data_IF_519418530603
#
_entry.id   IF_519418530603
#
_cell.length_a   1.000
_cell.length_b   1.000
_cell.length_c   1.000
_cell.angle_alpha   90.00
_cell.angle_beta   90.00
_cell.angle_gamma   90.00
#
_symmetry.space_group_name_H-M   'P 1'
#
loop_
_entity.id
_entity.type
_entity.pdbx_description
1 polymer ?
#
# COMPACT_ATOMS: atom_id res chain seq x y z
N UNK A 1 -30.98 -0.47 -69.41
CA UNK A 1 -30.86 0.04 -67.99
C UNK A 1 -31.02 1.58 -68.01
N UNK A 2 -32.04 2.02 -67.30
CA UNK A 2 -31.79 3.82 -66.51
C UNK A 2 -30.96 4.26 -65.67
N UNK A 3 -29.95 4.73 -66.13
CA UNK A 3 -29.12 5.04 -65.24
C UNK A 3 -29.84 6.32 -64.26
N UNK A 4 -30.19 6.50 -63.13
CA UNK A 4 -30.47 7.21 -62.16
C UNK A 4 -29.57 7.51 -61.64
N UNK A 5 -28.92 9.24 -62.18
CA UNK A 5 -27.89 9.77 -61.46
C UNK A 5 -28.15 10.05 -59.73
N UNK A 6 -27.69 10.60 -59.01
CA UNK A 6 -27.66 10.91 -57.76
C UNK A 6 -27.81 12.76 -57.97
N UNK A 7 -28.97 13.01 -57.05
CA UNK A 7 -29.22 14.44 -56.76
C UNK A 7 -27.38 14.95 -55.88
N UNK A 8 -27.22 16.15 -56.32
CA UNK A 8 -26.34 17.14 -55.37
C UNK A 8 -26.61 17.10 -54.02
N UNK A 9 -28.34 17.17 -53.64
CA UNK A 9 -29.16 17.56 -52.48
C UNK A 9 -28.97 16.34 -51.68
N UNK A 10 -28.71 15.19 -52.31
CA UNK A 10 -28.81 13.78 -51.51
C UNK A 10 -27.72 13.63 -51.19
N UNK A 11 -26.74 14.03 -51.76
CA UNK A 11 -24.76 14.02 -51.31
C UNK A 11 -24.43 14.77 -50.28
N UNK A 12 -25.34 15.83 -50.46
CA UNK A 12 -25.08 17.06 -48.92
C UNK A 12 -25.29 16.09 -47.75
N UNK A 13 -26.92 15.76 -47.99
CA UNK A 13 -27.77 15.42 -46.57
C UNK A 13 -27.18 14.20 -46.14
N UNK A 14 -26.87 13.05 -47.34
CA UNK A 14 -25.93 12.12 -46.48
C UNK A 14 -24.77 12.27 -45.83
N UNK A 15 -23.82 12.73 -46.34
CA UNK A 15 -21.84 13.37 -45.72
C UNK A 15 -22.80 13.89 -44.44
N UNK A 16 -23.58 14.87 -44.33
CA UNK A 16 -23.88 15.46 -43.34
C UNK A 16 -24.95 14.43 -42.15
N UNK A 17 -25.65 13.41 -42.64
CA UNK A 17 -25.96 12.44 -41.61
C UNK A 17 -24.54 12.02 -41.36
N UNK A 18 -23.47 11.07 -42.18
CA UNK A 18 -22.64 10.43 -41.88
C UNK A 18 -21.72 10.83 -40.97
N UNK A 19 -21.09 12.76 -41.33
CA UNK A 19 -20.12 12.92 -40.27
C UNK A 19 -20.70 13.31 -39.27
N UNK A 20 -21.84 13.52 -38.75
CA UNK A 20 -22.35 13.18 -37.65
C UNK A 20 -22.36 12.14 -36.71
N UNK A 21 -23.08 10.71 -37.28
CA UNK A 21 -22.88 9.61 -36.98
C UNK A 21 -20.75 9.05 -36.63
N UNK A 22 -20.67 9.97 -37.54
CA UNK A 22 -18.86 9.44 -37.08
C UNK A 22 -18.52 10.24 -35.89
N UNK A 23 -18.81 11.36 -35.94
CA UNK A 23 -18.53 12.59 -34.21
C UNK A 23 -19.12 11.61 -33.09
N UNK A 24 -20.22 11.31 -33.21
CA UNK A 24 -20.17 10.78 -31.95
C UNK A 24 -20.26 9.12 -31.60
N UNK A 25 -19.84 8.28 -32.91
CA UNK A 25 -19.14 7.28 -32.46
C UNK A 25 -17.42 7.57 -31.92
N UNK A 26 -16.39 8.28 -32.48
CA UNK A 26 -15.52 9.06 -32.10
C UNK A 26 -15.47 9.49 -30.69
N UNK A 27 -16.98 10.15 -30.22
CA UNK A 27 -16.61 10.69 -28.67
C UNK A 27 -16.74 9.90 -27.75
N UNK A 28 -17.58 8.58 -28.42
CA UNK A 28 -18.30 7.57 -27.58
C UNK A 28 -16.82 6.58 -27.16
N UNK A 29 -16.01 6.58 -28.55
CA UNK A 29 -14.58 5.89 -28.54
C UNK A 29 -13.79 6.35 -27.45
N UNK A 30 -13.48 7.99 -27.64
CA UNK A 30 -12.31 8.44 -27.01
C UNK A 30 -12.93 8.30 -25.25
N UNK A 31 -13.95 9.02 -25.03
CA UNK A 31 -14.75 8.35 -23.34
C UNK A 31 -14.53 7.20 -22.83
N UNK A 32 -14.94 6.00 -23.90
CA UNK A 32 -14.35 4.90 -23.16
C UNK A 32 -13.10 4.29 -23.21
N UNK A 33 -11.91 5.04 -23.70
CA UNK A 33 -10.50 4.55 -23.87
C UNK A 33 -10.33 5.32 -22.43
N UNK A 34 -10.49 6.70 -22.27
CA UNK A 34 -10.32 7.42 -20.53
C UNK A 34 -10.63 6.70 -19.43
N UNK A 35 -12.03 6.31 -19.76
CA UNK A 35 -12.73 4.93 -19.13
C UNK A 35 -11.73 3.98 -18.40
N UNK A 36 -11.20 3.54 -19.36
CA UNK A 36 -9.98 2.42 -19.53
C UNK A 36 -8.79 2.80 -18.34
N UNK A 37 -8.04 3.83 -19.01
CA UNK A 37 -7.20 4.03 -18.55
C UNK A 37 -7.25 4.43 -17.10
N UNK A 38 -8.06 4.96 -16.56
CA UNK A 38 -8.55 5.19 -15.29
C UNK A 38 -8.93 4.50 -14.71
N UNK A 39 -9.43 3.13 -14.89
CA UNK A 39 -9.43 1.86 -14.25
C UNK A 39 -8.25 0.90 -14.11
N UNK A 40 -7.80 0.76 -15.13
CA UNK A 40 -5.94 0.49 -15.04
C UNK A 40 -5.36 1.00 -14.20
N UNK A 41 -5.39 2.18 -13.69
CA UNK A 41 -5.11 3.23 -12.38
C UNK A 41 -5.20 2.91 -11.66
N UNK A 42 -6.40 2.18 -11.56
CA UNK A 42 -6.79 1.72 -9.91
C UNK A 42 -6.75 0.43 -9.70
N UNK A 43 -7.16 -0.14 -10.77
CA UNK A 43 -6.18 -1.66 -10.61
C UNK A 43 -4.91 -1.35 -9.80
N UNK A 44 -3.61 -1.07 -10.65
CA UNK A 44 -2.65 -0.40 -10.22
C UNK A 44 -2.39 -0.01 -8.67
N UNK A 45 -2.87 0.45 -8.52
CA UNK A 45 -2.85 1.30 -7.39
C UNK A 45 -3.29 0.15 -6.10
N UNK A 46 -4.33 -0.50 -6.24
CA UNK A 46 -4.52 -1.52 -5.51
C UNK A 46 -3.50 -2.31 -5.30
N UNK A 47 -3.18 -3.00 -6.41
CA UNK A 47 -2.37 -4.24 -6.61
C UNK A 47 -0.83 -3.94 -5.29
N UNK A 48 -0.40 -2.69 -5.98
CA UNK A 48 1.15 -2.16 -5.24
C UNK A 48 0.50 -1.53 -3.79
N UNK A 49 -0.56 -1.83 -3.50
CA UNK A 49 -0.73 -1.29 -1.93
C UNK A 49 -0.96 -2.47 -1.30
N UNK A 50 -1.85 -3.53 -1.64
CA UNK A 50 -2.08 -4.80 -1.57
C UNK A 50 -0.81 -5.42 -1.08
N UNK A 51 0.30 -5.18 -2.08
CA UNK A 51 1.21 -6.27 -1.74
C UNK A 51 2.26 -5.89 -0.59
N UNK A 52 1.94 -4.43 -0.64
CA UNK A 52 2.85 -4.16 0.29
C UNK A 52 2.12 -4.24 1.75
N UNK A 53 1.05 -4.26 2.05
CA UNK A 53 0.13 -4.44 2.77
C UNK A 53 0.44 -6.48 3.54
N UNK A 54 -0.27 -7.12 2.17
CA UNK A 54 0.68 -8.61 2.80
C UNK A 54 1.86 -8.76 3.35
N UNK A 55 2.59 -8.22 2.53
CA UNK A 55 4.23 -8.09 2.65
C UNK A 55 4.56 -8.16 4.09
N UNK A 56 3.85 -6.51 4.80
CA UNK A 56 4.12 -6.33 6.14
C UNK A 56 3.43 -7.21 6.91
N UNK A 57 2.08 -7.17 6.69
CA UNK A 57 1.40 -8.39 7.77
C UNK A 57 2.23 -9.93 7.94
N UNK A 58 2.63 -10.78 6.89
CA UNK A 58 3.17 -11.91 6.87
C UNK A 58 4.58 -11.83 8.03
N UNK A 59 5.22 -10.15 7.92
CA UNK A 59 6.54 -10.25 8.64
C UNK A 59 5.85 -10.06 9.95
N UNK A 60 5.36 -9.01 10.15
CA UNK A 60 4.52 -8.66 11.95
C UNK A 60 3.93 -10.05 12.24
N UNK A 61 3.31 -10.95 11.65
CA UNK A 61 2.62 -12.32 11.68
C UNK A 61 3.75 -13.34 12.77
N UNK A 62 4.92 -12.95 11.95
CA UNK A 62 5.91 -13.97 12.30
C UNK A 62 6.76 -13.48 13.41
N UNK A 63 6.78 -12.14 13.96
CA UNK A 63 7.50 -11.49 14.66
C UNK A 63 7.33 -12.37 16.14
N UNK A 64 8.47 -12.27 16.95
CA UNK A 64 8.58 -12.96 18.13
C UNK A 64 9.34 -11.74 18.89
N UNK A 65 8.88 -12.08 20.27
CA UNK A 65 9.24 -11.05 21.62
C UNK A 65 10.66 -10.99 21.54
N UNK A 66 10.65 -9.80 22.26
CA UNK A 66 12.25 -8.83 22.32
C UNK A 66 12.29 -9.52 23.73
N UNK A 67 13.43 -10.36 23.88
CA UNK A 67 13.52 -11.33 24.88
C UNK A 67 15.15 -10.70 25.40
N UNK A 68 14.99 -10.95 26.46
CA UNK A 68 15.82 -10.36 27.80
C UNK A 68 17.44 -11.11 27.94
N UNK A 69 18.04 -11.33 25.89
CA UNK A 69 19.30 -11.98 26.30
C UNK A 69 20.44 -11.16 25.56
N UNK A 70 20.55 -9.82 25.57
CA UNK A 70 21.39 -8.99 24.80
C UNK A 70 21.54 -8.07 23.95
N UNK A 71 21.11 -7.98 22.93
CA UNK A 71 20.74 -7.10 21.80
C UNK A 71 18.71 -6.57 22.33
N UNK A 72 18.76 -5.73 23.05
CA UNK A 72 17.62 -5.03 22.43
C UNK A 72 16.81 -4.73 21.46
N UNK A 73 16.10 -4.77 20.57
CA UNK A 73 15.51 -4.56 19.52
C UNK A 73 14.26 -3.39 19.56
N UNK A 74 13.59 -3.33 20.55
CA UNK A 74 12.89 -2.15 21.15
C UNK A 74 13.47 -1.68 22.28
N UNK A 75 12.78 -0.61 22.94
CA UNK A 75 13.36 0.80 23.40
C UNK A 75 13.39 0.52 25.35
N UNK A 76 13.34 -1.16 25.30
CA UNK A 76 14.42 -1.52 26.81
C UNK A 76 13.26 -1.77 28.03
N UNK A 77 11.99 -2.35 27.42
CA UNK A 77 11.12 -2.79 27.90
C UNK A 77 11.14 -4.60 27.42
N UNK A 78 11.55 -5.52 28.44
CA UNK A 78 11.23 -7.00 28.44
C UNK A 78 9.94 -7.09 28.11
N UNK A 79 9.99 -8.67 26.96
CA UNK A 79 8.97 -9.27 26.61
C UNK A 79 7.89 -8.34 25.61
N UNK A 80 8.34 -7.07 25.49
CA UNK A 80 7.36 -6.18 23.91
C UNK A 80 7.51 -7.05 22.93
N UNK A 81 6.39 -7.27 21.98
CA UNK A 81 6.51 -7.84 20.67
C UNK A 81 6.48 -6.93 19.81
N UNK A 82 5.88 -5.18 19.59
CA UNK A 82 6.02 -4.63 19.02
C UNK A 82 6.40 -2.89 19.04
N UNK A 83 7.03 -2.15 18.78
CA UNK A 83 7.34 -0.79 19.28
C UNK A 83 6.63 -0.14 18.43
N UNK A 84 5.98 1.22 18.65
CA UNK A 84 5.39 2.02 17.41
C UNK A 84 6.67 3.28 17.66
N UNK A 85 7.05 2.96 16.07
CA UNK A 85 8.06 4.60 15.90
C UNK A 85 7.33 5.58 15.75
N UNK A 86 7.68 6.97 15.35
CA UNK A 86 7.53 8.02 15.26
C UNK A 86 6.64 8.23 13.79
N UNK A 87 7.00 7.65 12.94
CA UNK A 87 6.66 7.24 11.56
C UNK A 87 5.85 5.19 11.26
N UNK A 88 6.21 4.77 11.60
CA UNK A 88 5.80 3.38 11.82
C UNK A 88 6.11 2.48 12.86
N UNK A 89 6.70 1.30 12.76
CA UNK A 89 6.74 0.11 13.60
C UNK A 89 7.78 -0.85 13.53
N UNK A 90 8.20 -1.15 14.54
CA UNK A 90 9.70 -1.72 14.93
C UNK A 90 9.03 -3.31 15.88
N UNK A 91 10.09 -4.26 15.12
CA UNK A 91 9.55 -5.57 15.95
C UNK A 91 11.02 -6.11 15.52
N UNK A 92 11.23 -7.04 16.63
CA UNK A 92 12.17 -8.63 16.62
C UNK A 92 11.37 -10.05 15.23
N UNK A 93 12.17 -9.83 14.15
CA UNK A 93 11.50 -11.02 13.05
C UNK A 93 12.10 -12.25 13.72
N UNK A 94 11.93 -13.62 13.13
CA UNK A 94 11.68 -14.32 13.20
C UNK A 94 13.34 -15.22 13.14
N UNK A 95 14.27 -14.30 12.75
CA UNK A 95 15.80 -14.55 12.66
C UNK A 95 16.36 -13.82 13.36
N UNK A 96 16.03 -13.20 14.29
CA UNK A 96 16.13 -12.46 15.80
C UNK A 96 17.01 -11.08 15.27
N UNK A 97 16.28 -10.38 14.23
CA UNK A 97 16.53 -9.42 13.52
C UNK A 97 15.89 -8.39 13.57
N UNK A 98 16.44 -7.02 14.30
CA UNK A 98 15.46 -6.11 14.41
C UNK A 98 14.83 -5.42 13.17
N UNK A 99 13.59 -5.68 12.95
CA UNK A 99 13.11 -4.85 11.34
C UNK A 99 12.09 -3.75 11.31
N UNK A 100 11.88 -3.06 10.54
CA UNK A 100 11.21 -1.84 10.84
C UNK A 100 10.48 -1.32 9.48
N UNK A 101 9.24 -1.16 9.38
CA UNK A 101 8.83 -0.42 8.93
C UNK A 101 8.40 0.80 9.01
N UNK A 102 8.53 1.66 7.87
CA UNK A 102 8.40 2.96 8.21
C UNK A 102 7.61 3.98 6.96
N UNK A 103 6.96 4.98 7.43
CA UNK A 103 6.78 6.06 6.37
C UNK A 103 8.38 7.06 5.99
N UNK A 104 8.61 7.05 4.78
CA UNK A 104 10.08 8.03 4.41
C UNK A 104 9.01 8.96 3.82
N UNK A 105 9.62 10.28 3.89
CA UNK A 105 9.14 11.70 3.32
C UNK A 105 10.18 12.29 1.96
N UNK A 106 11.33 11.32 2.67
CA UNK A 106 12.96 12.12 1.48
C UNK A 106 12.65 11.44 -0.07
N UNK A 107 12.28 12.60 -0.79
CA UNK A 107 12.14 12.25 -2.17
C UNK A 107 13.67 11.43 -2.72
N UNK A 108 14.91 11.30 -1.52
CA UNK A 108 15.86 10.47 -2.36
C UNK A 108 15.90 8.85 -1.77
N UNK A 109 14.97 8.82 -1.10
CA UNK A 109 14.90 7.59 -0.39
C UNK A 109 13.28 7.12 -1.48
N UNK A 110 12.71 7.56 -1.43
CA UNK A 110 11.62 7.47 -1.92
C UNK A 110 11.92 7.45 -4.08
N UNK A 111 12.76 7.60 -4.04
CA UNK A 111 13.57 7.63 -5.53
C UNK A 111 12.60 8.65 -6.82
N UNK A 112 11.84 9.62 -5.97
CA UNK A 112 11.27 10.63 -6.52
C UNK A 112 9.75 10.92 -6.20
N UNK A 113 9.35 9.71 -5.25
CA UNK A 113 8.03 10.05 -4.89
C UNK A 113 8.29 10.73 -3.14
N UNK A 114 6.52 11.21 -3.42
CA UNK A 114 6.61 13.15 -1.91
C UNK A 114 6.81 11.89 -0.63
N UNK A 115 6.15 10.50 -0.52
CA UNK A 115 6.14 9.62 0.44
C UNK A 115 5.96 7.71 0.22
N UNK A 116 7.04 7.15 0.65
CA UNK A 116 7.11 5.46 0.25
C UNK A 116 7.32 4.87 1.67
N UNK A 117 6.58 3.85 1.75
CA UNK A 117 7.04 3.07 2.64
C UNK A 117 8.22 2.09 2.59
N UNK A 118 9.10 2.34 3.76
CA UNK A 118 10.55 1.75 3.58
C UNK A 118 10.84 0.57 4.63
N UNK A 119 11.76 -0.13 4.43
CA UNK A 119 11.68 -1.53 5.23
C UNK A 119 13.51 -1.40 5.64
N UNK A 120 13.65 -1.33 7.14
CA UNK A 120 14.82 -1.39 7.87
C UNK A 120 15.20 -3.06 8.29
N UNK A 121 16.12 -3.94 7.80
CA UNK A 121 16.40 -5.27 8.96
C UNK A 121 18.06 -5.15 9.29
N UNK A 122 18.06 -4.74 10.58
CA UNK A 122 19.52 -4.65 10.80
C UNK A 122 20.70 -5.59 10.92
N UNK A 123 21.44 -5.46 10.20
CA UNK A 123 22.31 -6.70 10.27
C UNK A 123 22.52 -7.00 8.68
N UNK A 124 21.17 -6.64 7.51
CA UNK A 124 20.70 -7.26 6.49
C UNK A 124 21.16 -6.12 5.30
N UNK A 125 20.46 -5.64 5.40
CA UNK A 125 20.73 -3.82 4.51
C UNK A 125 21.73 -3.34 5.46
N UNK A 126 22.82 -2.84 4.02
CA UNK A 126 23.34 -1.69 4.38
C UNK A 126 22.69 -0.25 4.21
N UNK A 127 21.76 -0.36 3.44
CA UNK A 127 20.89 1.23 3.83
C UNK A 127 19.29 1.05 3.58
N UNK A 128 18.42 1.35 4.05
CA UNK A 128 16.74 1.03 3.69
C UNK A 128 16.14 1.02 2.93
N UNK A 129 15.69 -0.37 2.39
CA UNK A 129 14.79 -0.67 0.91
C UNK A 129 13.15 0.29 0.96
N UNK A 130 12.83 0.56 -0.40
CA UNK A 130 11.56 0.74 -0.63
C UNK A 130 10.70 -0.51 -0.78
N UNK A 131 9.89 -0.29 -0.39
CA UNK A 131 9.11 -1.63 -0.71
C UNK A 131 7.62 -1.58 -1.49
N UNK A 132 7.57 -0.13 -1.55
CA UNK A 132 6.54 0.71 -2.84
C UNK A 132 7.30 0.99 -3.89
N UNK A 133 6.14 0.78 -5.02
CA UNK A 133 6.82 1.07 -6.06
C UNK A 133 7.17 3.25 -6.85
N UNK A 134 7.74 3.74 -7.35
CA UNK A 134 8.24 5.01 -7.35
C UNK A 134 6.98 5.88 -8.04
N UNK A 135 6.00 4.75 -8.72
CA UNK A 135 4.97 5.84 -9.25
C UNK A 135 3.79 5.84 -8.04
N UNK A 136 4.02 4.76 -7.03
CA UNK A 136 2.88 4.79 -5.67
C UNK A 136 3.31 6.25 -4.86
N UNK A 137 2.43 7.24 -4.04
CA UNK A 137 2.62 8.03 -3.31
C UNK A 137 2.00 7.68 -2.01
N UNK A 138 2.76 7.67 -0.71
CA UNK A 138 2.05 7.08 0.14
C UNK A 138 2.04 9.16 1.30
N UNK A 139 0.70 8.99 1.36
CA UNK A 139 0.42 10.18 1.91
C UNK A 139 0.23 10.16 3.46
N UNK A 140 -0.12 8.86 3.95
CA UNK A 140 -0.20 8.24 5.40
C UNK A 140 -0.16 6.87 5.72
N UNK A 141 0.68 6.83 6.88
CA UNK A 141 1.24 5.50 7.47
C UNK A 141 1.03 5.28 8.93
N UNK A 142 -0.52 4.86 9.07
CA UNK A 142 -0.80 4.69 10.72
C UNK A 142 -0.69 3.40 11.21
N UNK A 143 -0.26 3.10 12.45
CA UNK A 143 -0.02 2.28 13.16
C UNK A 143 -0.48 2.31 14.72
N UNK A 144 -1.35 1.24 14.85
CA UNK A 144 -2.65 1.25 16.17
C UNK A 144 -1.69 -0.61 17.17
N UNK A 145 -1.47 -0.76 18.17
CA UNK A 145 -0.87 -1.98 18.44
C UNK A 145 -2.19 -2.02 19.64
N UNK A 146 -1.94 -3.17 20.39
CA UNK A 146 -3.01 -3.80 21.22
C UNK A 146 -2.32 -4.89 21.58
N UNK A 147 -2.09 -5.03 23.04
CA UNK A 147 -1.76 -6.61 23.59
C UNK A 147 -0.64 -6.41 23.16
N UNK A 148 0.07 -5.83 23.41
CA UNK A 148 1.73 -5.67 22.69
C UNK A 148 2.79 -6.17 24.38
N UNK A 149 1.80 -5.76 25.25
CA UNK A 149 3.13 -6.16 26.57
C UNK A 149 2.50 -6.97 27.31
N UNK A 150 3.41 -8.05 27.59
CA UNK A 150 2.95 -9.53 28.43
C UNK A 150 2.39 -9.36 29.86
N UNK A 151 3.09 -7.64 30.74
CA UNK A 151 2.44 -7.15 32.01
C UNK A 151 2.16 -6.18 31.93
N UNK A 152 1.00 -5.77 32.60
CA UNK A 152 0.53 -4.55 33.09
C UNK A 152 0.74 -4.50 34.55
N UNK A 153 1.50 -3.55 35.26
CA UNK A 153 1.65 -3.01 36.74
C UNK A 153 1.94 -4.67 37.13
N UNK A 154 2.58 -5.39 36.64
CA UNK A 154 2.74 -7.33 37.48
C UNK A 154 1.99 -8.04 37.12
N UNK A 155 0.34 -7.94 36.11
CA UNK A 155 -0.23 -8.71 36.32
C UNK A 155 0.09 -9.18 34.91
N UNK A 156 0.07 -10.59 34.35
CA UNK A 156 0.25 -11.25 32.66
C UNK A 156 -1.26 -10.61 32.02
N UNK A 157 -0.81 -9.82 30.93
CA UNK A 157 -2.21 -9.83 30.14
C UNK A 157 -1.91 -10.87 29.29
N UNK A 158 -3.55 -11.48 29.34
CA UNK A 158 -3.76 -12.87 28.56
C UNK A 158 -4.03 -11.74 26.75
N UNK A 159 -4.29 -10.97 26.52
CA UNK A 159 -4.53 -10.53 25.54
C UNK A 159 -3.61 -10.86 24.08
N UNK A 160 -3.70 -11.29 22.78
CA UNK A 160 -2.82 -11.41 21.93
C UNK A 160 -2.18 -10.19 21.30
N UNK A 161 -1.44 -10.46 20.93
CA UNK A 161 -0.30 -9.04 20.49
C UNK A 161 -1.25 -8.57 19.10
N UNK A 162 -1.53 -7.57 18.90
CA UNK A 162 -2.22 -6.92 17.32
C UNK A 162 -1.79 -5.44 17.27
N UNK A 163 -1.66 -5.81 15.72
CA UNK A 163 -1.22 -4.57 14.94
C UNK A 163 -2.17 -4.18 13.81
N UNK A 164 -2.76 -3.02 13.77
CA UNK A 164 -3.82 -2.22 12.81
C UNK A 164 -3.02 -1.50 12.10
N UNK A 165 -2.82 -1.61 10.88
CA UNK A 165 -2.21 -0.67 9.82
C UNK A 165 -3.07 -0.32 8.76
N UNK A 166 -2.66 0.96 8.88
CA UNK A 166 -3.77 1.98 7.98
C UNK A 166 -2.95 2.65 6.79
N UNK A 167 -2.88 2.34 5.57
CA UNK A 167 -2.12 3.22 4.21
C UNK A 167 -3.16 3.99 3.81
N UNK A 168 -2.76 4.88 3.17
CA UNK A 168 -3.20 5.96 2.52
C UNK A 168 -2.43 6.07 1.02
N UNK A 169 -2.55 6.28 0.32
CA UNK A 169 -1.91 6.66 -1.27
C UNK A 169 -2.32 7.03 -2.65
N UNK A 170 -1.83 7.34 -3.33
CA UNK A 170 -2.61 7.86 -4.44
C UNK A 170 -1.20 7.48 -5.69
N UNK A 171 -1.65 7.63 -6.97
CA UNK A 171 -1.02 7.33 -7.77
C UNK A 171 -0.61 8.74 -8.37
N UNK A 172 0.80 8.89 -8.86
CA UNK A 172 1.91 9.88 -9.91
C UNK A 172 0.72 10.13 -11.14
N UNK A 173 -0.56 10.13 -11.47
CA UNK A 173 -1.29 10.17 -12.48
C UNK A 173 -2.23 10.52 -12.85
N UNK A 174 -2.81 11.37 -14.23
CA UNK A 174 -3.13 12.38 -14.66
C UNK A 174 -5.27 11.83 -14.05
N UNK A 175 -5.51 12.19 -12.56
CA UNK A 175 -6.48 11.76 -12.44
C UNK A 175 -6.31 11.10 -10.82
N UNK A 176 -5.47 11.31 -10.51
CA UNK A 176 -5.22 11.12 -8.88
C UNK A 176 -5.79 9.81 -8.48
N UNK A 177 -6.12 8.57 -8.79
CA UNK A 177 -6.53 7.60 -8.00
C UNK A 177 -6.14 7.71 -6.40
N UNK A 178 -6.87 7.42 -5.29
CA UNK A 178 -6.69 7.37 -3.82
C UNK A 178 -7.32 6.53 -3.41
N UNK A 179 -6.31 5.97 -2.48
CA UNK A 179 -6.71 4.46 -1.98
C UNK A 179 -6.74 4.96 -0.33
N UNK A 180 -7.67 4.20 0.51
CA UNK A 180 -7.28 4.41 1.61
C UNK A 180 -7.56 2.66 2.15
N UNK A 181 -6.38 1.66 2.37
CA UNK A 181 -6.76 0.30 3.04
C UNK A 181 -5.92 0.42 4.41
N UNK A 182 -7.16 -0.37 5.14
CA UNK A 182 -6.43 -0.89 6.82
C UNK A 182 -6.69 -2.60 6.84
N UNK A 183 -5.66 -2.72 7.53
CA UNK A 183 -5.51 -4.20 8.14
C UNK A 183 -5.37 -4.66 9.52
N UNK A 184 -6.02 -5.79 9.78
CA UNK A 184 -5.37 -5.95 11.38
C UNK A 184 -4.66 -7.20 11.40
N UNK A 185 -3.51 -7.30 11.98
CA UNK A 185 -2.45 -8.65 11.98
C UNK A 185 -2.64 -8.66 13.32
N UNK A 186 -2.86 -10.41 13.96
CA UNK A 186 -2.21 -11.03 14.86
C UNK A 186 -1.40 -11.93 14.89
N UNK A 187 -0.64 -11.76 16.07
CA UNK A 187 0.84 -12.19 16.01
C UNK A 187 0.46 -13.98 15.65
N UNK A 188 1.53 -15.06 15.16
CA UNK A 188 1.15 -16.13 15.08
C UNK A 188 1.66 -17.05 16.33
N UNK A 189 2.57 -16.53 17.38
CA UNK A 189 3.52 -16.69 18.61
C UNK A 189 2.60 -16.43 19.23
N UNK A 190 1.69 -17.28 20.38
CA UNK A 190 1.03 -16.93 21.38
C UNK A 190 1.66 -16.44 22.62
N UNK A 191 1.54 -15.30 22.85
CA UNK A 191 2.11 -14.71 24.39
C UNK A 191 1.61 -15.83 25.31
N UNK A 192 2.18 -16.76 25.70
CA UNK A 192 1.54 -17.66 26.79
C UNK A 192 3.10 -17.77 27.48
N UNK A 193 2.76 -17.70 28.70
CA UNK A 193 4.20 -17.96 29.60
C UNK A 193 4.86 -19.49 29.59
N UNK A 194 5.74 -19.96 29.48
CA UNK A 194 6.33 -20.98 29.43
C UNK A 194 6.26 -21.23 31.05
N UNK A 195 5.32 -22.14 31.17
CA UNK A 195 5.11 -22.54 32.99
C UNK A 195 6.27 -23.43 32.86
#
# INVERSE_FOLDING_TARGET
MKQRGFSLIELIVATAIFATVLGTVIGIFVSSLQAQRRLLAHQQLLDSTSYAIEYMSRALRMAIKDDVGGVYCLSGEDYVNYERTANGIKFRDYNDKCHEFYLSTNPTDCRGSAGCLMENIEGVYTSPLPITPNDLNITSFNVSLSGQEQKIGGVPENLQPRVTIAIAGELKVSGQPKIKIQTSVSQRNLDVEKQ
#
